data_IF_341700284728
#
_entry.id   IF_341700284728
#
_cell.length_a   1.000
_cell.length_b   1.000
_cell.length_c   1.000
_cell.angle_alpha   90.00
_cell.angle_beta   90.00
_cell.angle_gamma   90.00
#
_symmetry.space_group_name_H-M   'P 1'
#
loop_
_entity.id
_entity.type
_entity.pdbx_description
1 polymer ?
#
# COMPACT_ATOMS: atom_id res chain seq x y z
N UNK A 1 11.97 -20.76 14.45
CA UNK A 1 11.65 -19.88 13.59
C UNK A 1 13.01 -19.93 12.74
N UNK A 2 12.45 -20.46 11.44
CA UNK A 2 13.89 -20.37 10.25
C UNK A 2 14.15 -19.09 9.92
N UNK A 3 15.41 -18.84 9.19
CA UNK A 3 15.89 -18.03 8.36
C UNK A 3 15.06 -17.28 7.85
N UNK A 4 14.19 -18.24 6.77
CA UNK A 4 13.09 -17.32 5.74
C UNK A 4 12.10 -17.01 6.59
N UNK A 5 11.85 -17.66 7.34
CA UNK A 5 10.33 -17.09 8.21
C UNK A 5 11.08 -15.60 9.16
N UNK A 6 11.96 -15.57 9.23
CA UNK A 6 12.63 -14.26 10.35
C UNK A 6 12.83 -13.33 9.15
N UNK A 7 13.41 -13.14 7.71
CA UNK A 7 13.41 -12.76 6.76
C UNK A 7 12.14 -12.14 6.21
N UNK A 8 11.22 -12.91 6.46
CA UNK A 8 9.63 -12.43 6.19
C UNK A 8 9.24 -11.66 7.31
N UNK A 9 9.41 -11.85 8.53
CA UNK A 9 9.08 -10.84 9.53
C UNK A 9 9.95 -9.83 9.40
N UNK A 10 11.11 -9.26 9.48
CA UNK A 10 11.67 -8.11 8.80
C UNK A 10 10.80 -7.07 7.85
N UNK A 11 10.58 -8.18 6.37
CA UNK A 11 10.18 -7.65 5.69
C UNK A 11 8.63 -7.25 5.74
N UNK A 12 8.23 -7.49 6.51
CA UNK A 12 6.82 -7.43 6.78
C UNK A 12 6.66 -6.40 7.45
N UNK A 13 7.80 -6.03 8.71
CA UNK A 13 7.45 -4.67 9.50
C UNK A 13 7.70 -3.58 8.46
N UNK A 14 8.43 -3.10 6.73
CA UNK A 14 8.38 -2.60 6.62
C UNK A 14 6.96 -2.32 5.81
N UNK A 15 6.19 -3.50 5.69
CA UNK A 15 5.08 -4.22 5.33
C UNK A 15 3.78 -3.29 5.99
N UNK A 16 3.98 -3.53 7.25
CA UNK A 16 2.66 -3.02 8.16
C UNK A 16 2.79 -1.63 8.13
N UNK A 17 3.89 -0.78 8.15
CA UNK A 17 4.49 0.65 8.11
C UNK A 17 4.14 1.06 6.95
N UNK A 18 3.61 0.69 6.14
CA UNK A 18 3.34 0.97 4.71
C UNK A 18 4.31 1.78 4.39
N UNK A 19 5.79 1.38 4.14
CA UNK A 19 7.34 1.62 3.86
C UNK A 19 7.31 2.03 2.23
N UNK A 20 7.92 3.22 2.22
CA UNK A 20 8.49 3.16 0.82
C UNK A 20 10.12 3.30 0.37
N UNK A 21 10.52 2.74 -0.67
CA UNK A 21 12.12 3.12 -0.65
C UNK A 21 12.70 4.48 0.05
N UNK A 22 13.82 3.78 1.04
CA UNK A 22 14.01 4.36 1.51
C UNK A 22 13.39 4.45 3.09
N UNK A 23 12.39 4.01 3.10
CA UNK A 23 11.67 3.51 4.45
C UNK A 23 12.81 3.52 5.57
N UNK A 24 12.38 3.51 6.86
CA UNK A 24 13.54 3.23 7.60
C UNK A 24 12.92 2.09 8.98
N UNK A 25 14.05 1.33 9.08
CA UNK A 25 13.51 0.44 9.96
C UNK A 25 14.62 0.57 11.29
N UNK A 26 14.59 1.00 12.36
CA UNK A 26 14.82 1.40 13.45
C UNK A 26 15.45 0.19 14.18
N UNK A 27 17.19 0.54 14.67
CA UNK A 27 17.41 -0.15 15.68
C UNK A 27 16.80 -0.70 16.97
N UNK A 28 16.06 0.32 17.24
CA UNK A 28 14.82 0.27 18.23
C UNK A 28 13.81 -1.21 18.10
N UNK A 29 13.41 -0.85 17.32
CA UNK A 29 12.51 -2.49 16.62
C UNK A 29 13.44 -3.72 16.96
N UNK A 30 14.65 -3.51 16.12
CA UNK A 30 15.18 -5.08 16.26
C UNK A 30 15.15 -5.53 17.32
N UNK A 31 16.09 -4.49 18.46
CA UNK A 31 16.73 -4.91 19.60
C UNK A 31 15.44 -4.99 20.70
N UNK A 32 13.99 -4.07 20.45
CA UNK A 32 13.33 -3.98 21.66
C UNK A 32 11.84 -4.76 21.08
N UNK A 33 11.88 -4.94 19.97
CA UNK A 33 10.48 -6.10 19.23
C UNK A 33 10.43 -7.30 18.51
N UNK A 34 11.53 -6.97 17.69
CA UNK A 34 12.15 -8.47 17.18
C UNK A 34 12.76 -8.99 18.42
N UNK A 35 13.84 -9.15 18.74
CA UNK A 35 14.97 -9.77 19.67
C UNK A 35 14.48 -10.51 20.67
N UNK A 36 13.55 -9.54 21.52
CA UNK A 36 12.69 -10.25 22.57
C UNK A 36 11.65 -11.16 21.77
N UNK A 37 10.91 -11.34 21.03
CA UNK A 37 9.77 -12.02 20.63
C UNK A 37 10.83 -13.50 20.13
N UNK A 38 12.06 -13.58 20.19
CA UNK A 38 12.92 -14.86 19.71
C UNK A 38 13.21 -15.46 20.57
N UNK A 39 13.33 -17.03 20.25
CA UNK A 39 14.44 -17.80 21.56
C UNK A 39 15.72 -17.73 21.24
N UNK A 40 16.37 -17.83 22.28
CA UNK A 40 18.37 -17.75 21.87
C UNK A 40 18.88 -18.50 20.81
N UNK A 41 17.95 -19.27 19.96
CA UNK A 41 18.57 -19.93 18.62
C UNK A 41 18.10 -19.43 17.54
N UNK A 42 17.16 -18.58 17.66
CA UNK A 42 16.44 -17.80 16.43
C UNK A 42 16.91 -16.60 16.69
N UNK A 43 17.65 -15.83 17.62
CA UNK A 43 18.33 -15.01 17.60
C UNK A 43 19.57 -14.96 16.97
N UNK A 44 20.33 -15.96 17.39
CA UNK A 44 21.84 -15.93 16.29
C UNK A 44 21.66 -15.71 14.94
N UNK A 45 20.45 -16.34 14.65
CA UNK A 45 20.30 -15.85 12.91
C UNK A 45 19.98 -14.15 12.44
N UNK A 46 20.02 -13.69 13.39
CA UNK A 46 19.34 -12.21 12.67
C UNK A 46 20.46 -11.52 12.15
N UNK A 47 22.15 -11.49 12.59
CA UNK A 47 23.07 -10.84 11.41
C UNK A 47 22.78 -12.07 10.48
N UNK A 48 22.35 -13.42 9.48
CA UNK A 48 22.49 -13.95 8.38
C UNK A 48 21.23 -13.72 7.79
N UNK A 49 20.01 -13.54 8.29
CA UNK A 49 18.89 -12.84 7.91
C UNK A 49 18.69 -11.04 7.53
N UNK A 50 19.48 -10.52 7.95
CA UNK A 50 20.00 -9.41 7.81
C UNK A 50 20.92 -9.23 6.25
N UNK A 51 22.02 -9.94 6.77
CA UNK A 51 22.99 -10.11 5.44
C UNK A 51 22.48 -11.14 4.51
N UNK A 52 21.41 -11.58 4.40
CA UNK A 52 20.41 -12.55 3.14
C UNK A 52 19.79 -11.60 2.45
N UNK A 53 19.07 -10.35 3.33
CA UNK A 53 18.08 -9.25 3.05
C UNK A 53 18.60 -8.61 2.33
N UNK A 54 20.16 -8.12 2.59
CA UNK A 54 21.33 -7.30 2.18
C UNK A 54 21.90 -7.81 0.65
N UNK A 55 21.91 -9.10 0.80
CA UNK A 55 22.40 -9.53 -0.35
C UNK A 55 21.88 -10.07 -1.39
N UNK A 56 20.28 -10.18 -1.40
CA UNK A 56 18.96 -9.84 -2.01
C UNK A 56 18.96 -8.54 -2.61
N UNK A 57 19.41 -7.60 -1.68
CA UNK A 57 19.12 -5.97 -2.29
C UNK A 57 17.48 -5.60 -2.25
N UNK A 58 17.08 -6.40 -0.79
CA UNK A 58 16.29 -6.09 -0.40
C UNK A 58 16.12 -4.53 1.00
N UNK A 59 16.95 -4.74 1.14
CA UNK A 59 17.64 -3.47 2.03
C UNK A 59 18.88 -3.16 2.36
N UNK A 60 19.18 -1.98 2.63
CA UNK A 60 20.41 -1.43 3.35
C UNK A 60 20.71 -1.33 4.33
N UNK A 61 22.00 -1.51 4.97
CA UNK A 61 22.12 -1.30 6.61
C UNK A 61 23.00 0.43 6.54
N UNK A 62 22.55 0.92 7.35
CA UNK A 62 22.90 2.45 7.38
C UNK A 62 23.00 3.00 8.95
N UNK A 63 24.08 4.19 9.34
CA UNK A 63 23.69 4.80 10.38
C UNK A 63 23.39 6.22 9.93
N UNK A 64 22.12 6.52 10.59
CA UNK A 64 21.40 8.04 9.93
C UNK A 64 21.57 8.09 11.21
N UNK A 65 21.11 9.74 11.53
CA UNK A 65 21.00 10.68 12.94
C UNK A 65 20.17 9.85 14.00
N UNK A 66 19.44 8.91 13.91
CA UNK A 66 19.07 8.14 14.87
C UNK A 66 19.58 6.58 15.34
N UNK A 67 21.04 6.55 14.99
CA UNK A 67 21.48 5.29 14.74
C UNK A 67 21.16 4.41 14.06
N UNK A 68 21.54 3.18 14.10
CA UNK A 68 21.91 2.15 12.77
C UNK A 68 20.63 1.90 12.55
N UNK A 69 20.08 1.86 11.40
CA UNK A 69 18.92 1.04 11.15
C UNK A 69 19.07 0.61 9.21
N UNK A 70 18.01 -0.24 9.15
CA UNK A 70 17.55 -1.10 7.95
C UNK A 70 16.85 0.08 6.73
N UNK A 71 16.79 0.34 5.80
CA UNK A 71 16.39 1.06 4.59
C UNK A 71 16.33 0.24 4.05
N UNK A 72 14.83 0.45 3.14
CA UNK A 72 14.44 -0.49 2.43
C UNK A 72 14.74 0.22 0.76
N UNK A 73 15.34 -0.73 0.07
CA UNK A 73 15.55 -0.71 -1.22
C UNK A 73 14.16 -0.98 -2.25
N UNK A 74 14.73 0.08 -3.56
CA UNK A 74 13.72 -0.22 -4.42
C UNK A 74 13.48 -1.48 -4.52
N UNK A 75 14.07 -2.63 -4.86
CA UNK A 75 13.83 -4.05 -5.19
C UNK A 75 13.48 -4.60 -4.26
N UNK A 76 13.49 -4.18 -2.85
CA UNK A 76 12.96 -4.74 -1.58
C UNK A 76 11.09 -4.24 -1.41
N UNK A 77 11.19 -2.98 -2.06
CA UNK A 77 9.53 -2.44 -2.06
C UNK A 77 9.16 -3.28 -3.17
N UNK A 78 9.41 -3.39 -4.12
CA UNK A 78 8.82 -3.91 -5.29
C UNK A 78 8.56 -5.09 -4.77
N UNK A 79 9.31 -6.26 -3.95
CA UNK A 79 9.33 -7.54 -3.90
C UNK A 79 8.51 -7.50 -3.07
N UNK A 80 8.07 -6.63 -1.25
CA UNK A 80 7.01 -6.52 -0.33
C UNK A 80 6.04 -5.91 -1.23
N UNK A 81 5.44 -5.56 -2.31
CA UNK A 81 4.75 -4.98 -3.28
C UNK A 81 4.33 -5.57 -4.21
N UNK A 82 4.10 -6.77 -4.58
CA UNK A 82 3.71 -7.17 -5.86
C UNK A 82 2.73 -6.27 -6.36
N UNK A 83 2.94 -6.00 -7.80
CA UNK A 83 1.64 -5.17 -8.21
C UNK A 83 1.47 -5.90 -10.18
N UNK A 84 -0.02 -6.55 -10.13
CA UNK A 84 -0.37 -6.71 -11.51
C UNK A 84 -1.24 -5.70 -11.53
N UNK A 85 -1.34 -4.62 -13.01
CA UNK A 85 -1.38 -3.65 -12.65
C UNK A 85 -3.49 -3.48 -13.15
N UNK A 86 -3.53 -4.79 -14.16
CA UNK A 86 -5.10 -4.68 -14.49
C UNK A 86 -5.63 -5.40 -13.31
N UNK A 87 -5.03 -6.05 -12.31
CA UNK A 87 -5.49 -6.30 -10.77
C UNK A 87 -5.64 -5.48 -10.19
N UNK A 88 -5.04 -4.42 -10.45
CA UNK A 88 -4.82 -3.61 -9.01
C UNK A 88 -6.16 -2.08 -9.39
N UNK A 89 -5.61 -1.69 -10.82
CA UNK A 89 -6.93 -0.98 -10.99
C UNK A 89 -8.72 -1.63 -11.50
N UNK A 90 -8.68 -2.64 -11.45
CA UNK A 90 -10.10 -3.54 -11.01
C UNK A 90 -10.77 -3.01 -9.87
N UNK A 91 -9.53 -3.83 -9.02
CA UNK A 91 -9.86 -3.72 -7.47
C UNK A 91 -9.89 -2.39 -7.02
N UNK A 92 -9.57 -1.17 -7.61
CA UNK A 92 -9.41 -0.08 -7.14
C UNK A 92 -11.21 0.61 -7.97
N UNK A 93 -11.26 0.25 -8.77
CA UNK A 93 -12.79 0.62 -9.75
C UNK A 93 -13.56 -0.20 -9.05
N UNK A 94 -13.69 -1.56 -8.96
CA UNK A 94 -14.31 -1.91 -7.83
C UNK A 94 -14.79 -1.42 -6.56
N UNK A 95 -13.79 -0.96 -6.01
CA UNK A 95 -13.76 -0.41 -4.03
C UNK A 95 -14.87 1.07 -4.45
N UNK A 96 -14.60 2.02 -5.65
CA UNK A 96 -15.08 2.70 -6.13
C UNK A 96 -16.85 2.42 -6.52
N UNK A 97 -16.69 1.64 -7.07
CA UNK A 97 -18.09 0.69 -7.43
C UNK A 97 -19.40 0.83 -6.07
N UNK A 98 -18.07 -0.35 -5.34
CA UNK A 98 -18.96 -0.60 -4.30
C UNK A 98 -19.39 0.67 -3.27
N UNK A 99 -18.71 1.33 -3.28
CA UNK A 99 -19.01 2.67 -2.35
C UNK A 99 -19.97 3.56 -2.96
N UNK A 100 -20.50 3.27 -4.96
CA UNK A 100 -21.59 3.91 -5.21
C UNK A 100 -22.81 3.19 -4.50
N UNK A 101 -22.97 1.72 -4.41
CA UNK A 101 -23.55 1.17 -4.54
C UNK A 101 -24.02 0.78 -2.89
N UNK A 102 -23.05 1.33 -2.07
CA UNK A 102 -23.59 1.23 -0.49
C UNK A 102 -24.06 1.94 0.02
N UNK A 103 -24.13 3.40 -1.03
CA UNK A 103 -25.37 4.40 -1.03
C UNK A 103 -26.10 4.52 -1.46
N UNK A 104 -26.65 3.05 -2.27
CA UNK A 104 -27.73 3.22 -3.10
C UNK A 104 -27.69 4.58 -4.25
N UNK A 105 -26.65 4.77 -4.89
CA UNK A 105 -26.71 5.47 -5.47
C UNK A 105 -27.49 5.51 -6.79
N UNK A 106 -27.70 6.78 -7.55
CA UNK A 106 -28.47 7.22 -8.36
C UNK A 106 -27.67 7.53 -9.02
N UNK A 107 -27.82 8.32 -10.57
CA UNK A 107 -26.91 9.42 -11.76
C UNK A 107 -26.97 10.66 -11.00
N UNK A 108 -25.81 11.30 -11.19
CA UNK A 108 -25.82 12.47 -10.04
C UNK A 108 -25.12 12.69 -8.30
N UNK A 109 -25.78 11.97 -8.22
CA UNK A 109 -24.64 11.21 -6.73
C UNK A 109 -23.31 11.03 -6.58
N UNK A 110 -22.86 11.32 -5.67
CA UNK A 110 -21.15 11.83 -5.42
C UNK A 110 -20.34 11.12 -4.28
N UNK A 111 -19.29 10.67 -4.64
CA UNK A 111 -18.56 10.43 -3.61
C UNK A 111 -17.46 11.82 -3.43
N UNK A 112 -17.52 11.75 -2.33
CA UNK A 112 -16.91 13.39 -1.81
C UNK A 112 -15.25 12.72 -1.65
N UNK A 113 -14.40 13.70 -2.63
CA UNK A 113 -12.49 13.18 -1.87
C UNK A 113 -12.16 12.75 -0.75
N UNK A 114 -13.18 13.23 0.28
CA UNK A 114 -12.87 12.50 1.65
C UNK A 114 -12.57 11.61 1.68
N UNK A 115 -13.40 11.27 1.49
CA UNK A 115 -13.54 9.00 1.42
C UNK A 115 -12.94 8.79 0.35
N UNK A 116 -12.15 9.08 -0.99
CA UNK A 116 -10.66 8.97 -1.33
C UNK A 116 -9.37 8.85 -0.36
N UNK A 117 -9.70 10.00 -0.09
CA UNK A 117 -8.07 9.96 0.71
C UNK A 117 -8.28 9.68 1.86
N UNK A 118 -9.31 9.45 2.93
CA UNK A 118 -9.11 9.00 4.22
C UNK A 118 -9.60 7.19 4.12
N UNK A 119 -10.60 7.34 3.06
CA UNK A 119 -10.59 5.48 2.93
C UNK A 119 -10.29 4.58 2.18
N UNK A 120 -10.23 5.62 0.54
CA UNK A 120 -9.50 4.32 -0.06
C UNK A 120 -8.06 4.20 -0.21
N UNK A 121 -7.97 5.68 -0.62
CA UNK A 121 -6.53 5.36 -0.17
C UNK A 121 -5.37 4.67 0.92
N UNK A 122 -6.22 4.90 2.17
CA UNK A 122 -5.38 3.84 3.54
C UNK A 122 -5.81 2.41 3.02
N UNK A 123 -6.62 2.02 2.52
CA UNK A 123 -6.99 0.66 2.19
C UNK A 123 -5.86 0.01 1.10
N UNK A 124 -5.25 1.11 0.39
CA UNK A 124 -4.49 1.04 -0.33
C UNK A 124 -2.99 0.56 -0.01
N UNK A 125 -2.22 0.16 -0.70
CA UNK A 125 -0.61 -0.69 -0.37
C UNK A 125 0.00 1.01 -0.98
N UNK A 126 1.04 1.44 -0.90
CA UNK A 126 1.70 2.44 -1.46
C UNK A 126 1.98 2.03 -3.01
N UNK A 127 2.38 1.18 -3.38
CA UNK A 127 2.49 0.45 -4.95
C UNK A 127 1.32 1.01 -5.90
N UNK A 128 -0.51 0.33 -5.11
CA UNK A 128 -1.74 0.64 -5.28
C UNK A 128 -1.92 1.91 -5.05
N UNK A 129 -1.39 2.45 -4.52
CA UNK A 129 -1.78 4.24 -4.18
C UNK A 129 -1.62 5.10 -6.00
N UNK A 130 -0.37 4.55 -6.64
CA UNK A 130 -0.02 5.19 -7.68
C UNK A 130 -0.47 4.65 -8.95
N UNK A 131 -2.03 3.63 -8.76
CA UNK A 131 -2.64 3.41 -10.00
C UNK A 131 -4.05 3.98 -9.80
N UNK A 132 -4.67 4.62 -8.74
CA UNK A 132 -6.00 5.53 -7.93
C UNK A 132 -6.49 6.14 -9.05
N UNK A 133 -5.39 7.44 -9.59
CA UNK A 133 -5.44 8.39 -10.27
C UNK A 133 -5.86 7.61 -12.14
N UNK A 134 -4.80 6.53 -12.70
CA UNK A 134 -5.02 5.79 -13.51
C UNK A 134 -6.74 5.33 -13.54
N UNK A 135 -6.71 4.41 -12.47
CA UNK A 135 -8.17 3.95 -12.76
C UNK A 135 -9.48 4.69 -12.57
N UNK A 136 -9.32 5.84 -11.82
CA UNK A 136 -9.92 7.06 -12.40
C UNK A 136 -10.20 7.29 -13.73
N UNK A 137 -9.11 7.91 -14.30
CA UNK A 137 -9.32 8.14 -15.45
C UNK A 137 -9.63 7.07 -16.33
N UNK A 138 -9.74 5.86 -16.38
CA UNK A 138 -10.26 5.30 -16.93
C UNK A 138 -11.47 4.90 -16.91
N UNK A 139 -12.41 5.02 -15.44
CA UNK A 139 -13.25 5.43 -15.27
C UNK A 139 -14.49 6.37 -16.01
N UNK A 140 -13.78 7.19 -16.29
CA UNK A 140 -13.85 8.57 -17.14
C UNK A 140 -14.19 8.57 -18.13
N UNK A 141 -13.13 7.46 -18.87
CA UNK A 141 -13.00 7.45 -20.56
C UNK A 141 -14.36 6.72 -21.04
N UNK A 142 -14.75 5.65 -20.04
CA UNK A 142 -15.33 4.66 -20.24
C UNK A 142 -16.60 5.72 -19.80
N UNK A 143 -16.69 6.60 -19.28
CA UNK A 143 -18.24 7.05 -19.16
C UNK A 143 -19.12 6.62 -17.45
N UNK A 144 -18.60 6.06 -16.74
CA UNK A 144 -18.98 5.18 -15.69
C UNK A 144 -19.24 6.37 -14.81
N UNK A 145 -18.23 7.10 -14.38
CA UNK A 145 -18.29 8.66 -13.49
C UNK A 145 -17.70 9.68 -14.38
N UNK A 146 -17.47 10.78 -13.78
CA UNK A 146 -17.38 12.32 -14.04
C UNK A 146 -16.51 12.65 -12.68
N UNK A 147 -15.48 13.68 -12.96
CA UNK A 147 -14.86 14.25 -11.89
C UNK A 147 -15.54 15.74 -11.69
N UNK A 148 -16.06 16.49 -10.65
CA UNK A 148 -16.84 18.03 -10.76
C UNK A 148 -16.22 18.31 -9.65
N UNK A 149 -15.97 19.33 -9.04
CA UNK A 149 -16.10 20.23 -8.61
C UNK A 149 -17.14 20.87 -7.77
N UNK A 150 -17.80 20.60 -6.53
CA UNK A 150 -19.22 20.82 -6.45
C UNK A 150 -18.60 21.33 -4.38
N UNK A 151 -18.98 22.93 -5.04
CA UNK A 151 -18.86 23.55 -3.47
C UNK A 151 -17.48 23.77 -2.72
N UNK A 152 -16.54 23.69 -3.70
CA UNK A 152 -14.61 24.13 -3.48
C UNK A 152 -14.53 22.19 -3.11
N UNK A 153 -15.26 21.30 -3.51
CA UNK A 153 -14.63 20.13 -2.77
C UNK A 153 -14.82 19.06 -4.44
N UNK A 154 -13.74 18.19 -5.20
CA UNK A 154 -13.93 17.62 -5.76
C UNK A 154 -14.34 16.26 -5.46
N UNK A 155 -15.29 15.90 -6.55
CA UNK A 155 -16.07 14.51 -6.25
C UNK A 155 -16.08 13.80 -7.62
N UNK A 156 -15.88 12.57 -7.39
CA UNK A 156 -16.87 11.28 -8.20
C UNK A 156 -17.84 11.64 -8.38
N UNK A 157 -19.03 11.43 -9.63
CA UNK A 157 -20.03 11.74 -9.85
C UNK A 157 -20.45 10.43 -10.52
N UNK A 158 -21.85 10.33 -10.15
CA UNK A 158 -22.14 8.73 -10.82
C UNK A 158 -22.80 9.09 -12.10
N UNK A 159 -22.54 8.67 -13.44
CA UNK A 159 -23.42 8.87 -14.93
C UNK A 159 -24.57 7.64 -14.47
N UNK A 160 -25.29 8.37 -15.84
CA UNK A 160 -26.25 7.13 -16.25
C UNK A 160 -25.43 5.89 -16.77
N UNK A 161 -24.52 5.72 -17.41
CA UNK A 161 -23.84 4.38 -17.73
C UNK A 161 -23.17 3.76 -16.63
N UNK A 162 -22.40 4.56 -16.05
CA UNK A 162 -22.27 3.80 -14.44
C UNK A 162 -23.29 3.42 -13.54
N UNK A 163 -24.51 3.85 -13.94
CA UNK A 163 -25.29 3.38 -12.92
C UNK A 163 -25.99 1.87 -13.89
N UNK A 164 -25.84 2.07 -15.16
CA UNK A 164 -26.89 1.02 -15.69
C UNK A 164 -26.04 -0.20 -15.60
N UNK A 165 -24.68 0.04 -15.14
CA UNK A 165 -23.09 -1.06 -15.07
C UNK A 165 -23.38 -1.63 -13.78
N UNK A 166 -23.99 -0.71 -12.87
CA UNK A 166 -23.99 -1.30 -11.47
C UNK A 166 -25.28 -2.26 -10.92
N UNK A 167 -26.40 -1.70 -11.68
CA UNK A 167 -27.62 -2.14 -11.26
C UNK A 167 -28.73 -2.62 -12.70
#
# INVERSE_FOLDING_TARGET
MSLEKLNARILERFRETKSRPNGILPERWLTQVLLPSLNPKEQTLINDSIKDLVGKDYIVEENKAIGYCLVLTENGYKHIYPINEVQTKQKIKDAINTQFRSQNSKPNHVIQDRWINQVLMQSLNPREQEYLGIAIDEMIEDKSITCENRSGMNCLVLSQAGFDSLY
#
